data_IF_350371683526
#
_entry.id   IF_350371683526
#
_cell.length_a   1.000
_cell.length_b   1.000
_cell.length_c   1.000
_cell.angle_alpha   90.00
_cell.angle_beta   90.00
_cell.angle_gamma   90.00
#
_symmetry.space_group_name_H-M   'P 1'
#
loop_
_entity.id
_entity.type
_entity.pdbx_description
1 polymer ?
#
# COMPACT_ATOMS: atom_id res chain seq x y z
N UNK A 1 -32.30 -3.84 17.07
CA UNK A 1 -31.43 -4.93 16.74
C UNK A 1 -29.93 -3.84 17.02
N UNK A 2 -29.06 -3.96 18.46
CA UNK A 2 -27.84 -3.71 18.58
C UNK A 2 -26.77 -4.32 17.64
N UNK A 3 -26.24 -3.80 16.88
CA UNK A 3 -24.91 -4.57 15.85
C UNK A 3 -23.49 -4.04 16.50
N UNK A 4 -22.98 -4.99 17.34
CA UNK A 4 -21.56 -4.06 17.44
C UNK A 4 -20.04 -5.17 16.76
N UNK A 5 -19.77 -4.49 15.33
CA UNK A 5 -18.83 -4.73 15.00
C UNK A 5 -17.13 -4.60 15.15
N UNK A 6 -16.01 -5.23 15.09
CA UNK A 6 -14.81 -5.42 15.49
C UNK A 6 -14.91 -3.95 14.13
N UNK A 7 -13.71 -3.41 14.81
CA UNK A 7 -12.68 -2.38 13.74
C UNK A 7 -11.11 -2.41 13.64
N UNK A 8 -10.26 -2.96 12.24
CA UNK A 8 -9.36 -3.00 12.78
C UNK A 8 -8.93 -3.88 11.00
N UNK A 9 -7.24 -3.88 11.08
CA UNK A 9 -6.79 -4.95 10.46
C UNK A 9 -6.18 -6.10 11.07
N UNK A 10 -6.18 -6.96 10.31
CA UNK A 10 -5.50 -8.69 11.02
C UNK A 10 -5.52 -9.23 10.04
N UNK A 11 -3.84 -9.37 9.88
CA UNK A 11 -3.62 -9.82 8.18
C UNK A 11 -4.10 -9.68 7.14
N UNK A 12 -4.77 -10.77 6.41
CA UNK A 12 -5.77 -10.11 5.06
C UNK A 12 -7.26 -9.86 5.64
N UNK A 13 -7.45 -9.69 6.67
CA UNK A 13 -9.24 -9.38 6.90
C UNK A 13 -8.83 -7.67 7.65
N UNK A 14 -10.07 -6.95 6.86
CA UNK A 14 -10.12 -5.57 7.67
C UNK A 14 -11.58 -5.62 8.17
N UNK A 15 -11.75 -5.32 9.71
CA UNK A 15 -12.60 -5.36 9.88
C UNK A 15 -12.97 -3.34 9.55
N UNK A 16 -14.09 -3.41 9.38
CA UNK A 16 -14.86 -2.10 9.01
C UNK A 16 -15.53 -1.01 10.09
N UNK A 17 -15.78 -2.20 11.48
CA UNK A 17 -16.67 -1.09 12.34
C UNK A 17 -17.90 -1.02 11.88
N UNK A 18 -18.43 0.06 11.74
CA UNK A 18 -19.95 0.60 10.77
C UNK A 18 -20.89 -0.64 12.41
N UNK A 19 -20.39 -0.40 13.17
CA UNK A 19 -21.33 -0.28 14.14
C UNK A 19 -22.99 -0.31 14.31
N UNK A 20 -24.19 -0.80 14.19
CA UNK A 20 -25.52 -0.29 13.87
C UNK A 20 -26.78 -0.14 14.79
N UNK A 21 -27.54 0.68 15.11
CA UNK A 21 -28.99 0.46 16.11
C UNK A 21 -29.68 0.64 14.73
N UNK A 22 -30.67 -0.15 15.23
CA UNK A 22 -31.99 -0.48 14.04
C UNK A 22 -32.87 -0.39 15.20
N UNK A 23 -33.84 0.46 15.32
CA UNK A 23 -35.17 0.53 15.96
C UNK A 23 -36.03 -0.50 15.58
N UNK A 24 -36.91 -0.59 16.87
CA UNK A 24 -38.52 -1.71 16.33
C UNK A 24 -38.89 -1.39 14.93
N UNK A 25 -38.71 -0.30 14.15
CA UNK A 25 -39.66 -0.14 13.33
C UNK A 25 -38.54 0.17 11.82
N UNK A 26 -37.51 -0.36 12.09
CA UNK A 26 -36.61 -0.70 10.87
C UNK A 26 -35.90 0.33 10.73
N UNK A 27 -36.24 1.82 10.93
CA UNK A 27 -35.49 2.92 10.93
C UNK A 27 -33.89 2.82 12.07
N UNK A 28 -32.90 3.40 11.16
CA UNK A 28 -31.86 3.30 11.83
C UNK A 28 -31.45 4.55 12.77
N UNK A 29 -31.14 4.16 14.21
CA UNK A 29 -31.06 5.34 14.95
C UNK A 29 -29.69 5.73 15.30
N UNK A 30 -28.90 5.09 15.23
CA UNK A 30 -27.28 5.00 15.27
C UNK A 30 -26.35 4.51 14.17
N UNK A 31 -25.51 4.65 14.00
CA UNK A 31 -24.18 3.89 13.32
C UNK A 31 -23.06 5.06 13.42
N UNK A 32 -21.84 3.42 13.59
CA UNK A 32 -20.28 3.88 13.97
C UNK A 32 -19.72 4.14 13.00
N UNK A 33 -19.09 4.94 13.41
CA UNK A 33 -17.93 5.26 11.60
C UNK A 33 -16.94 3.81 10.90
N UNK A 34 -17.41 4.15 9.72
CA UNK A 34 -16.37 3.47 9.13
C UNK A 34 -14.61 3.24 9.08
N UNK A 35 -14.51 2.06 9.50
CA UNK A 35 -13.19 2.19 9.14
C UNK A 35 -11.92 3.09 10.56
N UNK A 36 -12.64 3.41 11.67
CA UNK A 36 -12.46 4.11 12.52
C UNK A 36 -13.18 3.41 13.97
N UNK A 37 -11.93 3.30 15.14
CA UNK A 37 -12.33 3.03 16.66
C UNK A 37 -13.15 4.21 17.50
N UNK A 38 -14.49 3.95 17.69
CA UNK A 38 -15.38 5.05 17.84
C UNK A 38 -16.03 4.27 19.04
N UNK A 39 -16.69 5.63 20.43
CA UNK A 39 -17.17 4.68 21.24
C UNK A 39 -18.69 5.77 20.85
N UNK A 40 -19.73 5.46 20.68
CA UNK A 40 -20.70 5.98 20.37
C UNK A 40 -22.21 5.94 21.06
N UNK A 41 -22.61 6.57 21.95
CA UNK A 41 -23.92 6.79 22.31
C UNK A 41 -25.07 6.94 21.63
N UNK A 42 -25.99 6.08 21.79
CA UNK A 42 -27.77 6.33 20.82
C UNK A 42 -28.62 5.93 21.98
N UNK A 43 -29.77 7.20 21.63
CA UNK A 43 -30.52 7.30 22.61
C UNK A 43 -31.82 6.74 21.42
N UNK A 44 -32.26 5.43 22.46
CA UNK A 44 -33.31 4.32 21.19
C UNK A 44 -34.89 5.65 21.15
N UNK A 45 -35.08 6.11 21.77
CA UNK A 45 -36.45 7.03 21.43
C UNK A 45 -35.73 8.34 20.54
N UNK A 46 -34.91 8.31 20.06
CA UNK A 46 -34.23 9.10 18.92
C UNK A 46 -34.37 8.83 17.52
N UNK A 47 -34.38 9.90 16.67
CA UNK A 47 -35.11 9.89 15.28
C UNK A 47 -33.97 8.97 14.41
N UNK A 48 -34.80 8.54 13.02
CA UNK A 48 -33.88 7.85 12.18
C UNK A 48 -32.37 9.16 11.90
N UNK A 49 -31.59 8.43 11.51
CA UNK A 49 -30.14 8.82 11.14
C UNK A 49 -30.30 8.29 9.87
N UNK A 50 -29.18 8.68 9.14
CA UNK A 50 -28.87 8.21 8.00
C UNK A 50 -26.99 7.88 8.51
N UNK A 51 -26.48 6.79 7.63
CA UNK A 51 -24.94 6.74 7.79
C UNK A 51 -24.48 7.75 7.15
N UNK A 52 -23.15 8.01 7.58
CA UNK A 52 -22.15 8.99 6.98
C UNK A 52 -20.96 8.53 6.55
N UNK A 53 -21.32 7.20 6.08
CA UNK A 53 -20.22 6.65 5.14
C UNK A 53 -19.71 6.87 4.10
N UNK A 54 -18.59 6.76 3.40
CA UNK A 54 -18.07 7.22 1.75
C UNK A 54 -18.31 7.03 0.84
N UNK A 55 -18.47 6.68 -0.56
CA UNK A 55 -18.87 5.97 -1.54
C UNK A 55 -17.81 4.89 -1.52
N UNK A 56 -17.88 4.12 -2.57
CA UNK A 56 -17.09 2.61 -2.66
C UNK A 56 -16.20 2.45 -2.61
N UNK A 57 -15.30 3.64 -3.44
CA UNK A 57 -13.71 3.73 -3.73
C UNK A 57 -12.99 4.29 -2.46
N UNK A 58 -13.74 5.24 -1.93
CA UNK A 58 -13.09 5.47 -0.28
C UNK A 58 -13.26 5.06 1.00
N UNK A 59 -13.94 3.74 0.84
CA UNK A 59 -14.12 2.99 1.55
C UNK A 59 -13.21 1.76 1.41
N UNK A 60 -12.90 1.29 0.21
CA UNK A 60 -11.58 0.75 -0.29
C UNK A 60 -10.51 1.15 -0.15
N UNK A 61 -10.13 2.84 -0.54
CA UNK A 61 -9.13 3.25 -0.04
C UNK A 61 -8.49 3.53 1.71
N UNK A 62 -9.87 3.52 2.23
CA UNK A 62 -9.78 3.16 3.97
C UNK A 62 -9.81 2.42 4.72
N UNK A 63 -10.36 1.40 4.09
CA UNK A 63 -9.86 -0.48 3.84
C UNK A 63 -8.51 -0.58 3.86
N UNK A 64 -7.84 -0.23 3.07
CA UNK A 64 -6.30 0.02 2.10
C UNK A 64 -5.46 0.50 3.48
N UNK A 65 -5.94 1.31 3.50
CA UNK A 65 -4.72 2.34 4.76
C UNK A 65 -5.04 1.88 5.91
N UNK A 66 -5.81 1.36 6.41
CA UNK A 66 -6.43 0.73 7.96
C UNK A 66 -5.05 -0.54 7.88
N UNK A 67 -5.90 -1.04 7.06
CA UNK A 67 -5.07 -2.60 6.69
C UNK A 67 -3.23 -2.48 6.97
N UNK A 68 -3.07 -1.69 6.19
CA UNK A 68 -1.49 -1.35 6.14
C UNK A 68 -1.01 -0.60 7.13
N UNK A 69 -1.80 0.23 8.11
CA UNK A 69 -1.05 0.62 9.12
C UNK A 69 -0.93 -0.30 10.48
N UNK A 70 -2.60 -0.84 10.71
CA UNK A 70 -2.66 -1.90 11.48
C UNK A 70 -1.30 -3.06 11.49
N UNK A 71 -1.51 -3.68 10.43
CA UNK A 71 -0.03 -4.49 10.17
C UNK A 71 1.10 -4.18 10.35
N UNK A 72 1.46 -2.82 10.49
CA UNK A 72 2.85 -2.31 10.37
C UNK A 72 2.91 -2.05 11.95
N UNK A 73 1.87 -1.62 13.13
CA UNK A 73 2.08 -1.02 13.86
C UNK A 73 1.48 -2.55 14.75
N UNK A 74 1.06 -3.41 14.39
CA UNK A 74 0.92 -4.39 15.62
C UNK A 74 2.11 -5.45 15.30
N UNK A 75 2.50 -5.69 14.14
CA UNK A 75 4.06 -6.26 13.53
C UNK A 75 5.39 -5.40 14.58
N UNK A 76 5.13 -4.10 14.73
CA UNK A 76 6.44 -3.70 15.04
C UNK A 76 7.01 -2.74 14.31
N UNK A 77 6.44 -2.54 13.27
CA UNK A 77 7.47 -1.86 12.08
C UNK A 77 7.11 -0.42 11.65
N UNK A 78 8.20 0.31 11.81
CA UNK A 78 8.24 1.82 12.26
C UNK A 78 7.95 2.58 10.38
N UNK A 79 8.50 2.05 9.62
CA UNK A 79 9.49 2.69 8.37
C UNK A 79 9.01 1.49 7.01
N UNK A 80 8.78 1.73 6.01
CA UNK A 80 8.59 1.12 4.51
C UNK A 80 9.66 1.85 3.61
N UNK A 81 9.86 0.62 2.58
CA UNK A 81 11.11 0.73 1.58
C UNK A 81 9.48 -0.13 0.62
N UNK A 82 9.60 0.79 -0.53
CA UNK A 82 8.80 0.43 -2.01
C UNK A 82 9.59 0.65 -3.16
N UNK A 83 9.58 -0.09 -4.37
CA UNK A 83 10.00 0.03 -5.67
C UNK A 83 9.12 1.06 -6.31
N UNK A 84 9.21 2.05 -6.86
CA UNK A 84 8.73 3.19 -7.34
C UNK A 84 9.27 2.75 -9.08
N UNK A 85 8.16 2.24 -9.66
CA UNK A 85 8.58 2.19 -11.64
C UNK A 85 7.79 3.15 -12.07
N UNK A 86 6.80 4.03 -11.97
CA UNK A 86 6.52 4.99 -12.26
C UNK A 86 4.95 4.45 -13.26
N UNK A 87 4.50 3.49 -12.90
CA UNK A 87 3.51 3.38 -12.85
C UNK A 87 2.60 3.06 -12.16
N UNK A 88 1.04 3.14 -11.87
CA UNK A 88 -0.19 3.33 -11.37
C UNK A 88 -0.15 2.42 -10.15
N UNK A 89 0.11 1.39 -10.40
CA UNK A 89 -0.04 0.18 -9.36
C UNK A 89 1.18 0.29 -7.74
N UNK A 90 2.32 1.00 -8.18
CA UNK A 90 3.39 1.46 -7.43
C UNK A 90 3.27 2.99 -6.91
N UNK A 91 2.34 3.97 -7.83
CA UNK A 91 2.06 4.82 -7.45
C UNK A 91 0.70 4.66 -6.00
N UNK A 92 -0.88 4.08 -6.13
CA UNK A 92 -1.56 4.07 -4.89
C UNK A 92 -0.76 3.15 -4.07
N UNK A 93 0.59 2.15 -4.23
CA UNK A 93 0.76 1.35 -2.79
C UNK A 93 1.86 2.92 -2.32
N UNK A 94 1.88 3.86 -2.93
CA UNK A 94 2.87 4.70 -2.19
C UNK A 94 2.59 5.78 -1.47
N UNK A 95 1.16 6.11 -1.98
CA UNK A 95 -0.15 7.10 -1.62
C UNK A 95 -0.60 6.11 -0.05
N UNK A 96 -0.87 4.65 -0.29
CA UNK A 96 -1.17 4.30 0.76
C UNK A 96 -0.44 4.17 1.76
N UNK A 97 0.90 4.03 1.72
CA UNK A 97 1.86 3.63 2.69
C UNK A 97 1.94 5.37 3.36
N UNK A 98 2.26 6.67 2.62
CA UNK A 98 2.40 7.69 3.12
C UNK A 98 1.00 8.19 4.13
N UNK A 99 0.39 7.56 3.97
CA UNK A 99 -1.49 7.68 4.67
C UNK A 99 -1.49 6.89 6.00
N UNK A 100 -1.02 5.49 5.70
CA UNK A 100 -0.65 4.74 6.61
C UNK A 100 0.01 4.93 7.88
N UNK A 101 1.56 5.32 7.52
CA UNK A 101 2.62 5.84 8.65
C UNK A 101 2.70 7.01 9.00
N UNK A 102 2.64 7.97 7.49
CA UNK A 102 3.20 9.23 7.62
C UNK A 102 4.52 9.57 6.47
N UNK A 103 4.24 10.31 5.41
CA UNK A 103 5.14 10.55 4.88
C UNK A 103 6.78 10.51 5.36
N UNK A 104 7.65 10.63 6.22
CA UNK A 104 8.82 10.91 6.80
C UNK A 104 8.93 9.20 7.03
N UNK A 105 8.17 8.02 7.19
CA UNK A 105 8.75 6.90 7.23
C UNK A 105 8.57 5.81 6.22
N UNK A 106 8.57 6.68 5.15
CA UNK A 106 8.28 5.92 3.80
C UNK A 106 9.65 6.35 2.48
N UNK A 107 10.57 5.65 2.58
CA UNK A 107 11.46 5.51 1.47
C UNK A 107 10.73 5.05 -0.13
N UNK A 108 10.38 5.34 -0.99
CA UNK A 108 10.38 5.26 -2.45
C UNK A 108 11.68 5.17 -3.12
N UNK A 109 11.69 3.91 -3.79
CA UNK A 109 13.36 3.46 -4.79
C UNK A 109 12.70 3.69 -5.91
N UNK A 110 13.28 4.30 -7.01
CA UNK A 110 13.29 3.97 -8.47
C UNK A 110 14.86 3.12 -8.76
N UNK A 111 14.20 2.09 -9.53
CA UNK A 111 15.72 1.14 -9.66
C UNK A 111 15.75 0.57 -11.03
N UNK A 112 16.48 1.93 -11.91
CA UNK A 112 16.34 1.67 -13.56
C UNK A 112 17.48 0.73 -13.85
N UNK A 113 16.69 0.32 -14.88
CA UNK A 113 17.85 -0.41 -15.83
C UNK A 113 17.92 0.51 -17.05
N UNK A 114 18.64 0.07 -18.17
CA UNK A 114 18.51 0.21 -19.59
C UNK A 114 17.47 0.31 -20.40
N UNK A 115 16.42 -0.48 -20.13
CA UNK A 115 15.32 -0.81 -20.22
C UNK A 115 14.03 0.51 -19.83
N UNK A 116 14.31 1.35 -18.76
CA UNK A 116 13.77 1.78 -17.93
C UNK A 116 13.59 3.43 -19.11
N UNK A 117 12.51 3.86 -19.43
CA UNK A 117 11.66 4.81 -19.90
C UNK A 117 12.11 6.35 -18.75
N UNK A 118 12.83 7.60 -19.27
CA UNK A 118 12.92 8.82 -19.13
C UNK A 118 11.96 9.21 -18.09
N UNK A 119 10.40 8.74 -19.11
CA UNK A 119 9.15 9.16 -18.74
C UNK A 119 8.74 8.76 -17.31
N UNK A 120 9.12 7.26 -17.01
CA UNK A 120 8.83 6.57 -15.70
C UNK A 120 9.61 7.03 -14.90
N UNK A 121 11.09 7.79 -14.73
CA UNK A 121 11.65 7.56 -13.84
C UNK A 121 11.42 9.26 -13.05
N UNK A 122 10.76 10.30 -14.22
CA UNK A 122 10.36 11.82 -13.40
C UNK A 122 9.27 11.58 -13.41
N UNK A 123 8.25 10.37 -13.53
CA UNK A 123 6.90 10.26 -12.66
C UNK A 123 7.04 9.72 -11.13
N UNK A 124 8.21 8.77 -11.45
CA UNK A 124 8.61 8.75 -9.71
C UNK A 124 9.04 9.43 -8.99
N UNK A 125 9.83 10.40 -9.16
CA UNK A 125 10.60 11.23 -8.61
C UNK A 125 9.16 12.46 -8.74
N UNK A 126 8.38 12.54 -9.43
CA UNK A 126 7.02 14.19 -9.12
C UNK A 126 6.44 13.28 -8.24
N UNK A 127 5.98 12.01 -8.09
CA UNK A 127 4.98 11.08 -7.36
C UNK A 127 5.81 11.44 -5.69
N UNK A 128 7.04 11.12 -5.33
CA UNK A 128 7.46 11.35 -4.47
C UNK A 128 7.70 12.60 -3.55
N UNK A 129 8.37 13.38 -4.72
CA UNK A 129 7.93 15.23 -4.54
C UNK A 129 6.53 15.16 -3.78
N UNK A 130 5.32 15.05 -4.78
CA UNK A 130 4.33 15.12 -3.92
C UNK A 130 4.03 14.79 -2.55
N UNK A 131 3.99 13.85 -2.66
CA UNK A 131 3.88 12.91 -1.38
C UNK A 131 4.86 13.76 -0.11
N UNK A 132 5.97 14.12 -0.42
CA UNK A 132 6.90 14.18 0.33
C UNK A 132 7.62 13.17 1.26
N UNK A 133 7.57 12.54 0.25
CA UNK A 133 8.65 10.92 1.08
C UNK A 133 9.99 11.11 0.81
N UNK A 134 10.63 10.33 1.47
CA UNK A 134 12.03 9.94 1.00
C UNK A 134 12.26 9.22 -0.37
N UNK A 135 12.83 9.57 -1.59
CA UNK A 135 13.51 9.27 -2.35
C UNK A 135 14.89 9.10 -3.00
N UNK A 136 15.20 7.52 -3.33
CA UNK A 136 16.36 7.31 -3.63
C UNK A 136 16.39 6.60 -4.86
N UNK A 137 17.50 6.74 -5.63
CA UNK A 137 17.85 5.71 -7.32
C UNK A 137 18.95 5.68 -6.97
N UNK A 138 18.72 4.02 -7.46
CA UNK A 138 19.60 3.20 -7.48
C UNK A 138 19.73 1.98 -9.06
N UNK A 139 20.65 2.85 -9.72
CA UNK A 139 20.34 1.83 -11.03
C UNK A 139 21.11 0.28 -10.57
N UNK A 140 20.27 -0.53 -11.67
CA UNK A 140 20.41 -2.25 -11.79
C UNK A 140 21.37 -2.17 -12.42
N UNK A 141 22.03 -1.99 -13.63
CA UNK A 141 22.68 -1.76 -14.39
C UNK A 141 23.86 -2.93 -14.31
N UNK A 142 24.62 -2.19 -13.24
CA UNK A 142 26.04 -3.26 -12.95
C UNK A 142 25.73 -4.64 -12.33
N UNK A 143 24.57 -4.93 -11.55
CA UNK A 143 24.06 -5.73 -10.97
C UNK A 143 23.61 -7.04 -11.88
N UNK A 144 22.90 -6.29 -12.84
CA UNK A 144 22.58 -7.03 -13.94
C UNK A 144 23.42 -7.67 -15.37
N UNK A 145 24.37 -7.01 -15.67
CA UNK A 145 25.37 -7.33 -16.44
C UNK A 145 25.98 -8.44 -15.71
N UNK A 146 25.83 -8.19 -14.66
CA UNK A 146 27.27 -9.45 -13.93
C UNK A 146 26.40 -10.75 -13.64
N UNK A 147 25.14 -10.66 -13.25
CA UNK A 147 24.08 -11.71 -13.22
C UNK A 147 24.33 -12.25 -14.47
N UNK A 148 23.72 -11.68 -15.70
CA UNK A 148 23.78 -12.12 -16.97
C UNK A 148 25.52 -12.91 -17.66
N UNK A 149 26.41 -12.51 -16.77
CA UNK A 149 27.54 -13.34 -17.16
C UNK A 149 28.41 -14.54 -16.53
N UNK A 150 27.60 -14.57 -15.16
CA UNK A 150 27.63 -15.51 -14.07
C UNK A 150 26.49 -16.41 -14.80
N UNK A 151 25.24 -16.34 -15.41
CA UNK A 151 24.46 -17.51 -15.78
C UNK A 151 24.80 -17.76 -17.40
N UNK A 152 25.59 -16.97 -17.93
CA UNK A 152 25.83 -17.12 -19.43
C UNK A 152 26.34 -18.91 -19.80
N UNK A 153 27.28 -19.19 -19.30
CA UNK A 153 27.97 -20.85 -19.55
C UNK A 153 26.74 -21.97 -20.03
N UNK A 154 25.66 -21.72 -18.68
CA UNK A 154 24.54 -22.38 -18.72
C UNK A 154 23.44 -21.90 -19.50
N UNK A 155 23.56 -20.87 -20.14
CA UNK A 155 22.34 -20.49 -21.01
C UNK A 155 22.32 -20.80 -23.06
N UNK A 156 23.50 -21.49 -22.78
CA UNK A 156 23.93 -22.14 -24.65
C UNK A 156 23.70 -20.92 -25.35
N UNK A 157 24.36 -20.12 -25.13
CA UNK A 157 24.37 -18.75 -26.18
C UNK A 157 22.88 -17.70 -26.37
N UNK A 158 21.90 -18.23 -25.74
CA UNK A 158 20.26 -17.60 -25.45
C UNK A 158 20.37 -16.48 -24.88
N UNK A 159 20.48 -15.33 -25.55
CA UNK A 159 20.66 -13.47 -25.30
C UNK A 159 19.05 -13.04 -25.27
N UNK A 160 18.57 -11.99 -24.77
CA UNK A 160 17.20 -11.52 -24.70
C UNK A 160 16.57 -12.37 -23.68
N UNK A 161 14.83 -11.72 -24.33
CA UNK A 161 13.52 -12.50 -23.55
C UNK A 161 13.62 -12.79 -22.35
N UNK A 162 12.22 -13.35 -21.59
CA UNK A 162 12.12 -13.42 -20.23
C UNK A 162 12.54 -13.84 -19.10
N UNK A 163 13.87 -14.34 -19.76
CA UNK A 163 14.82 -14.77 -18.55
C UNK A 163 15.55 -13.67 -18.12
N UNK A 164 15.87 -12.50 -18.64
CA UNK A 164 16.06 -11.22 -18.43
C UNK A 164 15.64 -10.23 -17.98
N UNK A 165 14.00 -10.24 -18.41
CA UNK A 165 13.13 -9.17 -17.35
C UNK A 165 13.06 -9.75 -15.72
N UNK A 166 12.58 -11.00 -15.95
CA UNK A 166 12.78 -11.87 -14.59
C UNK A 166 14.03 -11.42 -13.55
N UNK A 167 15.10 -11.64 -14.60
CA UNK A 167 16.49 -11.57 -13.82
C UNK A 167 16.24 -9.75 -13.49
N UNK A 168 15.85 -8.62 -14.04
CA UNK A 168 15.61 -7.66 -13.17
C UNK A 168 15.05 -7.07 -12.14
N UNK A 169 13.33 -8.16 -12.46
CA UNK A 169 12.31 -7.99 -11.33
C UNK A 169 13.30 -8.42 -9.77
N UNK A 170 13.99 -9.92 -10.10
CA UNK A 170 14.51 -10.44 -8.89
C UNK A 170 15.53 -9.54 -8.35
N UNK A 171 16.58 -9.01 -9.10
CA UNK A 171 17.51 -8.13 -8.81
C UNK A 171 16.94 -6.37 -8.03
N UNK A 172 15.82 -6.15 -8.65
CA UNK A 172 14.91 -4.97 -7.67
C UNK A 172 14.67 -5.54 -6.51
N UNK A 173 14.29 -7.22 -6.24
CA UNK A 173 13.27 -7.64 -4.77
C UNK A 173 14.30 -7.48 -3.94
N UNK A 174 16.14 -7.93 -4.11
CA UNK A 174 16.52 -8.64 -3.57
C UNK A 174 17.22 -6.99 -2.98
N UNK A 175 17.63 -6.10 -3.61
CA UNK A 175 18.01 -5.07 -3.24
C UNK A 175 16.97 -3.92 -2.38
N UNK A 176 15.70 -4.29 -2.73
CA UNK A 176 15.05 -3.53 -1.87
C UNK A 176 14.79 -4.70 -0.28
N UNK A 177 14.97 -5.80 -0.39
CA UNK A 177 14.36 -6.66 0.95
C UNK A 177 16.22 -6.31 1.21
N UNK A 178 17.37 -6.06 0.69
CA UNK A 178 18.48 -5.55 1.57
C UNK A 178 18.28 -4.44 2.21
N UNK A 179 17.57 -3.33 1.44
CA UNK A 179 17.42 -2.03 2.06
C UNK A 179 16.74 -2.01 3.57
N UNK A 180 15.80 -4.05 3.33
CA UNK A 180 14.68 -3.89 4.86
C UNK A 180 15.36 -4.34 5.91
N UNK A 181 16.52 -4.71 5.67
CA UNK A 181 17.04 -5.91 6.63
C UNK A 181 18.13 -4.60 7.42
#
# INVERSE_FOLDING_TARGET
>A
MVQVNLVGGNDELVFDGKSMVVGPKGGLLGSGAAFAEEVRVVDLEGKEQKPTWAGDEEQVFRALVLGTRDYLEKCGFREVVLGLSGGIDSALTAVIAAEALGKDKVLGVALPSRFSSPGSLADAEALAKNLGIHYAKIPIENSFETMLRSIAPVRGGNEGGLTEENLQSRLRGVILMAISN
#
